data_IF_805840078669
#
_entry.id   IF_805840078669
#
_cell.length_a   1.000
_cell.length_b   1.000
_cell.length_c   1.000
_cell.angle_alpha   90.00
_cell.angle_beta   90.00
_cell.angle_gamma   90.00
#
_symmetry.space_group_name_H-M   'P 1'
#
loop_
_entity.id
_entity.type
_entity.pdbx_description
1 polymer ?
#
# COMPACT_ATOMS: atom_id res chain seq x y z
N UNK A 1 36.83 -31.78 16.70
CA UNK A 1 37.68 -32.45 15.85
C UNK A 1 37.27 -34.07 15.05
N UNK A 2 36.68 -33.72 13.88
CA UNK A 2 36.62 -34.75 13.44
C UNK A 2 37.87 -35.46 12.66
N UNK A 3 37.69 -37.49 13.10
CA UNK A 3 38.90 -37.94 12.14
C UNK A 3 38.78 -37.73 10.67
N UNK A 4 39.82 -37.42 10.28
CA UNK A 4 40.61 -37.33 8.86
C UNK A 4 39.95 -39.04 7.86
N UNK A 5 39.11 -38.30 7.08
CA UNK A 5 38.43 -39.75 6.25
C UNK A 5 39.41 -39.83 4.68
N UNK A 6 39.55 -41.19 4.91
CA UNK A 6 40.39 -41.62 3.61
C UNK A 6 39.30 -41.45 2.24
N UNK A 7 39.64 -40.17 1.30
CA UNK A 7 38.86 -39.64 0.01
C UNK A 7 39.73 -40.12 -0.84
N UNK A 8 40.78 -41.10 -0.88
CA UNK A 8 41.43 -41.42 -2.56
C UNK A 8 40.42 -42.33 -3.51
N UNK A 9 39.53 -43.11 -2.85
CA UNK A 9 38.43 -44.28 -3.39
C UNK A 9 37.28 -43.23 -3.62
N UNK A 10 37.01 -41.58 -3.36
CA UNK A 10 35.65 -41.17 -3.89
C UNK A 10 35.57 -41.24 -4.86
N UNK A 11 33.92 -41.24 -5.75
CA UNK A 11 33.76 -40.55 -7.02
C UNK A 11 33.28 -39.03 -6.74
N UNK A 12 33.62 -38.70 -7.76
CA UNK A 12 33.78 -37.21 -8.33
C UNK A 12 31.87 -37.00 -9.10
N UNK A 13 30.85 -35.81 -8.56
CA UNK A 13 30.25 -35.53 -9.27
C UNK A 13 29.71 -34.38 -9.47
N UNK A 14 28.99 -33.61 -10.10
CA UNK A 14 29.05 -32.21 -10.46
C UNK A 14 27.24 -32.01 -11.01
N UNK A 15 26.98 -30.94 -10.45
CA UNK A 15 25.70 -30.41 -10.39
C UNK A 15 25.66 -29.47 -11.73
N UNK A 16 24.82 -29.65 -12.94
CA UNK A 16 25.28 -29.50 -13.71
C UNK A 16 24.06 -28.21 -14.11
N UNK A 17 24.07 -27.16 -14.65
CA UNK A 17 23.76 -25.63 -15.12
C UNK A 17 23.36 -26.01 -16.55
N UNK A 18 21.88 -26.76 -17.29
CA UNK A 18 21.69 -27.25 -18.48
C UNK A 18 21.55 -25.28 -19.11
N UNK A 19 20.89 -24.36 -18.64
CA UNK A 19 21.13 -23.29 -19.29
C UNK A 19 22.39 -22.71 -19.71
N UNK A 20 23.33 -22.71 -18.54
CA UNK A 20 24.68 -21.66 -18.76
C UNK A 20 25.25 -22.99 -19.41
N UNK A 21 25.58 -24.10 -19.37
CA UNK A 21 26.39 -25.28 -19.59
C UNK A 21 27.47 -25.23 -19.05
N UNK A 22 27.43 -24.88 -17.73
CA UNK A 22 28.11 -24.90 -16.75
C UNK A 22 28.26 -25.84 -15.37
N UNK A 23 29.00 -26.03 -14.96
CA UNK A 23 28.56 -27.07 -13.43
C UNK A 23 28.25 -25.51 -12.32
N UNK A 24 27.48 -26.08 -11.41
CA UNK A 24 27.09 -25.14 -10.45
C UNK A 24 27.89 -25.52 -9.31
N UNK A 25 28.34 -26.64 -8.64
CA UNK A 25 29.42 -26.85 -8.15
C UNK A 25 29.71 -28.31 -8.21
N UNK A 26 30.95 -29.04 -7.50
CA UNK A 26 31.45 -30.00 -7.75
C UNK A 26 31.94 -30.80 -6.29
N UNK A 27 31.79 -31.56 -6.42
CA UNK A 27 31.94 -32.78 -5.06
C UNK A 27 32.30 -34.00 -5.35
N UNK A 28 32.37 -34.60 -3.77
CA UNK A 28 32.95 -36.04 -3.80
C UNK A 28 32.19 -36.59 -2.86
N UNK A 29 31.76 -38.18 -3.28
CA UNK A 29 31.31 -38.87 -1.99
C UNK A 29 31.70 -40.52 -2.27
N UNK A 30 31.60 -41.06 -1.14
CA UNK A 30 31.83 -42.47 -1.11
C UNK A 30 31.61 -43.26 -2.18
N UNK A 31 32.00 -44.26 -2.86
CA UNK A 31 31.49 -45.60 -3.58
C UNK A 31 29.87 -46.18 -2.85
N UNK A 32 28.95 -46.47 -4.17
CA UNK A 32 28.14 -46.83 -3.38
C UNK A 32 27.13 -45.53 -3.11
N UNK A 33 27.58 -44.35 -2.76
CA UNK A 33 26.81 -43.30 -2.22
C UNK A 33 25.73 -42.40 -3.65
N UNK A 34 24.52 -42.46 -4.18
CA UNK A 34 24.34 -41.78 -5.33
C UNK A 34 23.56 -40.22 -4.87
N UNK A 35 23.97 -39.41 -6.06
CA UNK A 35 24.06 -37.71 -5.91
C UNK A 35 22.96 -37.77 -7.23
N UNK A 36 22.13 -36.54 -6.99
CA UNK A 36 21.10 -35.87 -7.75
C UNK A 36 20.66 -34.64 -7.35
N UNK A 37 20.24 -33.62 -8.26
CA UNK A 37 20.41 -32.67 -7.80
C UNK A 37 19.60 -32.12 -9.33
N UNK A 38 18.98 -30.95 -9.32
CA UNK A 38 18.38 -30.09 -10.30
C UNK A 38 18.35 -28.14 -9.98
N UNK A 39 19.00 -27.44 -11.60
CA UNK A 39 18.78 -26.21 -11.97
C UNK A 39 17.84 -25.77 -12.23
N UNK A 40 16.60 -24.54 -11.58
CA UNK A 40 15.49 -23.92 -12.28
C UNK A 40 15.79 -22.54 -12.60
N UNK A 41 15.18 -22.12 -13.72
CA UNK A 41 15.44 -20.63 -14.11
C UNK A 41 13.98 -20.21 -13.52
N UNK A 42 14.16 -18.60 -13.34
CA UNK A 42 12.70 -17.81 -13.57
C UNK A 42 13.28 -16.75 -13.37
N UNK A 43 12.94 -15.93 -14.95
CA UNK A 43 13.71 -14.81 -15.20
C UNK A 43 12.99 -13.94 -14.65
N UNK A 44 11.58 -13.50 -14.08
CA UNK A 44 10.84 -12.82 -13.52
C UNK A 44 11.53 -12.61 -12.12
N UNK A 45 12.44 -13.40 -11.62
CA UNK A 45 13.08 -12.97 -10.31
C UNK A 45 14.60 -12.17 -10.70
N UNK A 46 14.37 -10.85 -9.70
CA UNK A 46 15.29 -10.70 -10.40
C UNK A 46 16.93 -10.49 -9.79
N UNK A 47 17.04 -10.50 -8.59
CA UNK A 47 18.32 -10.28 -8.16
C UNK A 47 18.84 -11.82 -8.06
N UNK A 48 18.07 -13.17 -7.94
CA UNK A 48 18.18 -14.45 -7.83
C UNK A 48 17.32 -15.27 -9.05
N UNK A 49 17.71 -15.37 -10.42
CA UNK A 49 17.08 -15.90 -11.26
C UNK A 49 16.74 -17.45 -11.70
N UNK A 50 18.15 -17.99 -10.82
CA UNK A 50 18.17 -19.31 -10.38
C UNK A 50 18.57 -19.83 -8.81
N UNK A 51 17.54 -21.18 -8.94
CA UNK A 51 17.28 -22.20 -7.49
C UNK A 51 17.91 -23.63 -8.08
N UNK A 52 18.58 -23.89 -7.48
CA UNK A 52 19.53 -24.91 -7.42
C UNK A 52 19.54 -25.96 -5.91
N UNK A 53 19.63 -27.58 -6.07
CA UNK A 53 19.20 -27.95 -5.09
C UNK A 53 20.14 -29.34 -5.57
N UNK A 54 20.65 -29.84 -4.60
CA UNK A 54 21.34 -31.24 -4.53
C UNK A 54 21.28 -32.37 -3.67
N UNK A 55 21.22 -33.54 -3.67
CA UNK A 55 21.19 -34.40 -2.45
C UNK A 55 22.00 -35.69 -2.90
N UNK A 56 22.77 -35.86 -1.85
CA UNK A 56 23.51 -37.13 -1.72
C UNK A 56 22.75 -37.97 -0.75
N UNK A 57 22.87 -39.15 -1.26
CA UNK A 57 22.07 -40.52 -0.15
C UNK A 57 22.88 -41.93 -0.04
N UNK A 58 23.17 -42.31 1.20
CA UNK A 58 23.63 -43.77 0.89
C UNK A 58 23.47 -44.48 0.08
N UNK A 59 24.03 -46.17 0.11
CA UNK A 59 23.42 -46.86 -0.81
C UNK A 59 22.13 -47.71 -0.01
N UNK A 60 22.28 -47.55 1.81
CA UNK A 60 21.20 -47.76 2.28
C UNK A 60 19.75 -46.62 3.24
N UNK A 61 20.08 -45.41 2.15
CA UNK A 61 19.52 -44.67 2.53
C UNK A 61 18.77 -44.29 4.10
N UNK A 62 19.90 -44.53 4.70
CA UNK A 62 20.40 -44.04 6.41
C UNK A 62 21.16 -42.70 6.71
N UNK A 63 22.08 -42.05 5.53
CA UNK A 63 22.59 -40.74 5.64
C UNK A 63 22.13 -40.34 4.34
N UNK A 64 22.18 -38.98 4.67
CA UNK A 64 22.22 -37.87 3.59
C UNK A 64 22.69 -36.40 3.60
N UNK A 65 23.35 -35.83 2.28
CA UNK A 65 23.79 -34.45 2.58
C UNK A 65 22.99 -34.02 1.51
N UNK A 66 22.39 -32.81 2.29
CA UNK A 66 21.22 -32.30 1.08
C UNK A 66 21.99 -30.44 1.20
N UNK A 67 21.96 -29.83 -0.30
CA UNK A 67 21.79 -28.64 -0.38
C UNK A 67 20.42 -28.03 -0.96
N UNK A 68 19.94 -26.97 0.10
CA UNK A 68 18.66 -26.69 -0.71
C UNK A 68 18.84 -24.99 -1.28
N UNK A 69 17.74 -25.00 -1.95
CA UNK A 69 17.80 -23.73 -2.75
C UNK A 69 17.96 -22.41 -1.78
N UNK A 70 18.39 -21.40 -1.97
CA UNK A 70 18.34 -20.78 -1.25
C UNK A 70 17.10 -19.74 -0.72
N UNK A 71 17.10 -19.36 0.84
CA UNK A 71 15.64 -18.64 1.13
C UNK A 71 16.09 -17.38 0.75
N UNK A 72 15.03 -16.52 0.01
CA UNK A 72 15.10 -14.91 0.05
C UNK A 72 14.09 -14.36 0.40
N UNK A 73 14.07 -13.32 1.74
CA UNK A 73 13.46 -12.50 2.09
C UNK A 73 13.64 -11.08 1.85
N UNK A 74 12.61 -10.33 1.63
CA UNK A 74 12.24 -8.72 1.37
C UNK A 74 11.62 -8.37 2.33
N UNK A 75 11.77 -6.99 3.22
CA UNK A 75 11.27 -6.23 4.19
C UNK A 75 11.22 -4.83 4.26
N UNK A 76 10.35 -3.82 3.94
CA UNK A 76 9.01 -4.24 4.26
C UNK A 76 8.14 -4.84 3.10
N UNK A 77 6.97 -4.28 2.68
CA UNK A 77 6.04 -4.33 1.67
C UNK A 77 5.10 -5.08 1.30
N UNK A 78 5.06 -6.38 2.22
CA UNK A 78 3.64 -7.17 2.28
C UNK A 78 3.56 -7.73 3.98
N UNK A 79 2.13 -8.80 3.93
CA UNK A 79 2.14 -9.42 4.57
C UNK A 79 3.07 -10.62 4.64
N UNK A 80 3.81 -11.32 6.08
CA UNK A 80 4.66 -12.05 6.13
C UNK A 80 4.37 -13.04 5.42
N UNK A 81 5.52 -13.83 4.63
CA UNK A 81 4.75 -15.36 3.85
C UNK A 81 4.61 -14.85 2.32
N UNK A 82 4.29 -13.67 2.41
CA UNK A 82 3.41 -13.36 1.06
C UNK A 82 4.87 -13.27 -0.56
N UNK A 83 4.55 -13.75 -1.38
CA UNK A 83 5.56 -13.52 -2.44
C UNK A 83 5.38 -12.25 -2.87
N UNK A 84 6.37 -11.53 -3.11
CA UNK A 84 6.63 -10.53 -3.32
C UNK A 84 6.55 -10.27 -5.24
N UNK A 85 6.52 -11.35 -5.82
CA UNK A 85 6.50 -11.67 -7.16
C UNK A 85 7.91 -11.63 -8.18
N UNK A 86 9.00 -11.29 -7.20
CA UNK A 86 10.35 -11.26 -7.48
C UNK A 86 11.15 -12.07 -7.08
N UNK A 87 10.75 -13.62 -6.69
CA UNK A 87 11.09 -14.55 -5.95
C UNK A 87 11.98 -14.41 -4.75
N UNK A 88 11.23 -13.72 -3.72
CA UNK A 88 11.44 -13.14 -2.34
C UNK A 88 9.80 -13.48 -1.92
N UNK A 89 10.09 -14.12 -0.58
CA UNK A 89 8.85 -13.48 0.29
C UNK A 89 8.63 -12.67 1.14
N UNK A 90 7.84 -11.86 1.85
CA UNK A 90 8.04 -10.88 2.67
C UNK A 90 8.11 -11.35 4.13
N UNK A 91 9.22 -11.36 4.96
CA UNK A 91 9.44 -11.40 5.82
C UNK A 91 10.27 -10.42 7.01
N UNK A 92 9.91 -10.40 8.11
CA UNK A 92 10.79 -9.08 8.83
C UNK A 92 12.26 -9.79 8.92
N UNK A 93 12.93 -9.10 8.93
CA UNK A 93 14.70 -9.60 9.46
C UNK A 93 14.40 -10.41 11.19
N UNK A 94 14.97 -11.27 10.93
CA UNK A 94 15.00 -11.85 12.45
C UNK A 94 16.92 -12.45 12.44
N UNK A 95 16.88 -12.63 13.91
CA UNK A 95 17.99 -13.39 14.54
C UNK A 95 18.37 -14.75 13.46
N UNK A 96 19.41 -15.13 12.93
CA UNK A 96 19.36 -16.42 11.70
C UNK A 96 18.35 -17.57 12.81
N UNK A 97 18.77 -17.66 14.08
CA UNK A 97 18.29 -18.99 14.96
C UNK A 97 16.75 -18.90 14.71
N UNK A 98 15.92 -17.79 14.73
CA UNK A 98 14.47 -17.80 14.73
C UNK A 98 14.49 -18.23 13.26
N UNK A 99 14.85 -17.53 12.23
CA UNK A 99 14.51 -17.88 10.85
C UNK A 99 14.72 -19.67 10.74
N UNK A 100 15.86 -19.48 11.10
CA UNK A 100 16.13 -21.41 10.84
C UNK A 100 15.13 -22.17 11.64
N UNK A 101 14.62 -21.76 12.81
CA UNK A 101 13.57 -22.65 13.28
C UNK A 101 12.37 -22.31 12.52
N UNK A 102 11.72 -21.09 11.72
CA UNK A 102 10.84 -21.12 11.23
C UNK A 102 10.87 -22.13 9.82
N UNK A 103 12.07 -22.19 9.52
CA UNK A 103 12.55 -23.14 7.92
C UNK A 103 12.54 -24.53 8.80
N UNK A 104 12.66 -24.54 9.70
CA UNK A 104 12.75 -26.37 10.36
C UNK A 104 12.07 -27.53 9.83
N UNK A 105 10.08 -27.01 10.12
CA UNK A 105 10.07 -28.09 9.62
C UNK A 105 10.13 -28.38 8.11
N UNK A 106 10.18 -27.70 6.85
CA UNK A 106 10.69 -28.12 5.55
C UNK A 106 11.80 -28.57 5.51
N UNK A 107 12.84 -28.27 6.26
CA UNK A 107 14.11 -29.00 6.43
C UNK A 107 14.51 -30.58 6.70
N UNK A 108 13.24 -30.44 7.77
CA UNK A 108 13.30 -31.76 8.11
C UNK A 108 12.55 -32.42 7.32
N UNK A 109 12.06 -32.16 6.27
CA UNK A 109 10.79 -33.06 5.08
C UNK A 109 9.32 -33.15 5.96
N UNK A 110 8.53 -34.48 5.25
CA UNK A 110 7.45 -34.45 4.95
C UNK A 110 7.26 -35.71 6.82
N UNK A 111 7.04 -35.44 7.50
CA UNK A 111 6.41 -36.40 8.67
C UNK A 111 7.60 -35.94 9.19
N UNK A 112 7.76 -35.66 9.24
CA UNK A 112 8.63 -34.97 10.52
C UNK A 112 7.63 -34.54 12.30
N UNK A 113 8.21 -34.88 12.91
CA UNK A 113 7.69 -34.87 14.17
C UNK A 113 8.02 -33.99 14.85
N UNK A 114 7.74 -32.95 16.40
CA UNK A 114 8.61 -32.02 17.04
C UNK A 114 9.91 -32.97 17.47
N UNK A 115 10.89 -31.42 17.28
CA UNK A 115 12.11 -31.95 17.54
C UNK A 115 12.28 -31.89 19.11
N UNK A 116 12.85 -33.24 19.57
CA UNK A 116 13.39 -33.43 20.54
C UNK A 116 14.67 -32.47 21.25
N UNK A 117 15.56 -31.68 20.48
CA UNK A 117 16.52 -31.35 20.42
C UNK A 117 16.37 -30.19 19.22
N UNK A 118 16.64 -28.68 19.64
CA UNK A 118 17.23 -27.96 18.69
C UNK A 118 18.38 -26.94 18.98
N UNK A 119 19.57 -26.73 18.90
CA UNK A 119 20.86 -26.14 19.65
C UNK A 119 21.07 -25.25 18.15
N UNK A 120 21.21 -24.00 18.52
CA UNK A 120 21.84 -23.40 17.31
C UNK A 120 22.85 -22.69 17.56
N UNK A 121 24.55 -22.61 16.92
CA UNK A 121 25.65 -21.81 17.42
C UNK A 121 26.09 -21.34 16.45
N UNK A 122 27.09 -20.05 16.30
CA UNK A 122 27.44 -19.28 15.61
C UNK A 122 28.36 -20.16 15.05
N UNK A 123 28.49 -20.18 13.67
CA UNK A 123 29.86 -21.11 12.37
C UNK A 123 31.12 -19.80 12.23
N UNK A 124 32.25 -19.28 12.95
CA UNK A 124 33.05 -18.60 12.59
C UNK A 124 33.45 -18.92 11.13
N UNK A 125 33.98 -19.77 10.58
CA UNK A 125 34.42 -20.32 10.01
C UNK A 125 33.43 -20.99 8.34
N UNK A 126 32.53 -20.17 8.66
CA UNK A 126 31.93 -20.61 7.62
C UNK A 126 32.13 -20.56 6.09
N UNK A 127 32.50 -19.05 5.59
CA UNK A 127 33.36 -18.35 4.60
C UNK A 127 34.43 -19.63 4.09
N UNK A 128 34.59 -20.02 4.94
CA UNK A 128 35.83 -20.82 4.73
C UNK A 128 35.42 -22.73 4.18
N UNK A 129 34.59 -23.02 4.69
CA UNK A 129 33.86 -24.48 4.50
C UNK A 129 32.90 -24.14 3.45
N UNK A 130 32.30 -23.10 3.12
CA UNK A 130 31.49 -22.85 2.14
C UNK A 130 32.61 -22.18 0.44
N UNK A 131 33.77 -22.20 1.43
CA UNK A 131 34.61 -21.82 0.36
C UNK A 131 34.79 -20.63 -0.80
N UNK A 132 33.92 -19.77 0.42
CA UNK A 132 33.49 -17.72 -0.32
C UNK A 132 34.95 -17.43 0.28
N UNK A 133 35.80 -17.07 -0.89
CA UNK A 133 36.58 -16.21 -1.20
C UNK A 133 36.17 -14.75 -0.65
N UNK A 134 37.23 -13.81 0.61
CA UNK A 134 37.08 -12.33 0.23
C UNK A 134 36.49 -11.68 -0.91
N UNK A 135 37.11 -11.99 -1.95
CA UNK A 135 36.08 -11.42 -3.59
C UNK A 135 34.57 -11.66 -3.90
N UNK A 136 34.12 -12.63 -3.09
CA UNK A 136 32.80 -13.20 -3.10
C UNK A 136 31.83 -12.40 -2.20
N UNK A 137 32.54 -12.04 -1.05
CA UNK A 137 32.09 -11.17 0.16
C UNK A 137 31.58 -9.77 -0.84
N UNK A 138 30.31 -9.83 -0.63
CA UNK A 138 29.75 -7.94 -1.22
C UNK A 138 29.83 -7.43 -0.17
N UNK A 139 30.49 -5.99 -0.64
CA UNK A 139 30.38 -5.06 0.41
C UNK A 139 29.16 -4.45 1.21
N UNK A 140 28.81 -4.13 1.75
CA UNK A 140 27.79 -3.51 2.80
C UNK A 140 26.71 -4.99 2.96
N UNK A 141 27.35 -6.08 3.16
CA UNK A 141 26.06 -7.22 3.12
C UNK A 141 26.79 -8.05 4.34
N UNK A 142 25.92 -8.08 5.34
CA UNK A 142 26.06 -8.48 6.73
C UNK A 142 25.97 -10.17 6.22
N UNK A 143 26.84 -11.10 6.94
CA UNK A 143 26.84 -12.11 7.26
C UNK A 143 27.62 -12.88 8.31
N UNK A 144 25.81 -13.97 8.66
CA UNK A 144 26.18 -14.81 10.02
C UNK A 144 26.79 -16.07 9.57
N UNK A 145 27.47 -16.89 10.04
CA UNK A 145 27.47 -18.39 9.79
C UNK A 145 26.72 -18.85 10.92
N UNK A 146 26.33 -19.54 10.83
CA UNK A 146 25.22 -20.80 11.78
C UNK A 146 25.91 -22.35 11.76
N UNK A 147 25.49 -23.30 12.33
CA UNK A 147 25.66 -24.36 12.65
C UNK A 147 24.28 -24.63 13.87
N UNK A 148 23.88 -25.89 13.73
CA UNK A 148 22.29 -26.47 14.77
C UNK A 148 22.61 -27.58 14.60
N UNK A 149 22.63 -28.33 15.65
CA UNK A 149 22.15 -29.80 15.63
C UNK A 149 20.29 -29.94 16.48
N UNK A 150 20.25 -30.71 15.18
CA UNK A 150 18.59 -31.15 15.25
C UNK A 150 18.09 -32.95 15.54
N UNK A 151 17.63 -32.96 16.79
CA UNK A 151 16.77 -34.69 16.67
C UNK A 151 15.74 -34.11 16.72
N UNK A 152 15.22 -35.29 15.83
CA UNK A 152 13.94 -34.93 15.22
C UNK A 152 13.32 -36.42 15.03
N UNK A 153 12.13 -37.21 15.08
CA UNK A 153 11.48 -38.18 14.61
C UNK A 153 10.90 -37.62 12.86
N UNK A 154 11.14 -38.85 12.17
CA UNK A 154 11.00 -38.69 10.66
C UNK A 154 9.99 -39.77 10.21
N UNK A 155 8.93 -39.92 10.16
CA UNK A 155 8.33 -41.11 10.06
C UNK A 155 8.38 -42.15 11.05
N UNK A 156 8.53 -41.33 12.01
CA UNK A 156 8.34 -42.83 13.62
C UNK A 156 9.74 -42.94 13.65
N UNK A 157 11.12 -42.54 12.46
CA UNK A 157 12.35 -43.25 13.20
C UNK A 157 13.28 -41.69 13.47
N UNK A 158 13.89 -41.94 14.43
CA UNK A 158 14.75 -40.92 15.39
C UNK A 158 16.07 -40.40 14.07
N UNK A 159 15.87 -39.74 13.82
CA UNK A 159 16.96 -38.76 13.27
C UNK A 159 17.94 -37.86 13.96
N UNK A 160 18.74 -37.75 13.51
CA UNK A 160 19.81 -36.58 13.99
C UNK A 160 20.03 -35.14 12.33
N UNK A 161 20.18 -34.60 12.12
CA UNK A 161 20.50 -33.29 11.56
C UNK A 161 21.82 -32.50 11.97
N UNK A 162 23.07 -32.35 11.46
CA UNK A 162 23.52 -31.35 11.77
C UNK A 162 23.05 -30.39 10.46
N UNK A 163 22.61 -28.98 11.11
CA UNK A 163 22.35 -27.69 9.54
C UNK A 163 23.61 -26.94 9.87
N UNK A 164 24.05 -26.76 8.32
CA UNK A 164 25.42 -25.92 8.28
C UNK A 164 24.91 -24.81 7.28
N UNK A 165 24.90 -23.04 7.40
CA UNK A 165 24.94 -22.25 6.63
C UNK A 165 25.21 -21.33 7.22
N UNK A 166 24.73 -19.80 6.62
CA UNK A 166 25.11 -18.56 6.70
C UNK A 166 23.99 -18.01 6.02
N UNK A 167 23.36 -16.95 7.42
CA UNK A 167 22.82 -15.97 6.91
C UNK A 167 23.50 -14.87 6.40
N UNK A 168 22.61 -13.73 5.24
CA UNK A 168 23.37 -12.89 4.75
C UNK A 168 21.92 -12.16 5.07
N UNK A 169 22.41 -10.80 4.81
CA UNK A 169 21.57 -9.25 5.00
C UNK A 169 22.13 -8.26 4.34
N UNK A 170 21.25 -7.24 3.68
CA UNK A 170 21.63 -6.19 3.16
C UNK A 170 20.42 -5.33 3.40
N UNK A 171 20.74 -3.88 3.75
CA UNK A 171 19.87 -2.83 4.25
C UNK A 171 20.12 -1.68 3.07
N UNK A 172 19.38 -1.49 2.18
CA UNK A 172 19.24 -0.32 1.22
C UNK A 172 18.31 0.92 1.81
N UNK A 173 19.06 1.87 2.26
CA UNK A 173 18.31 3.24 2.75
C UNK A 173 18.11 4.28 1.66
N UNK A 174 16.66 4.59 1.76
CA UNK A 174 16.65 5.84 0.58
C UNK A 174 15.78 6.88 1.72
N UNK A 175 15.66 8.17 1.74
CA UNK A 175 15.45 9.37 2.22
C UNK A 175 14.15 8.97 3.09
N UNK A 176 13.16 8.28 2.70
CA UNK A 176 12.33 8.00 3.82
C UNK A 176 11.33 6.38 3.70
N UNK A 177 12.77 5.51 3.40
CA UNK A 177 12.04 4.31 3.36
C UNK A 177 13.28 3.33 2.94
N UNK A 178 13.10 2.44 4.11
CA UNK A 178 14.78 1.20 4.61
C UNK A 178 14.11 0.00 3.89
N UNK A 179 14.80 -0.94 2.93
CA UNK A 179 14.69 -2.46 2.38
C UNK A 179 15.51 -3.38 2.91
N UNK A 180 15.24 -4.02 3.51
CA UNK A 180 16.10 -4.98 3.94
C UNK A 180 15.62 -6.88 2.84
N UNK A 181 16.95 -6.59 2.60
CA UNK A 181 16.90 -7.89 1.71
C UNK A 181 17.61 -8.94 2.41
N UNK A 182 17.10 -10.05 2.90
CA UNK A 182 17.77 -10.95 3.64
C UNK A 182 17.58 -12.39 3.53
N UNK A 183 18.17 -13.40 3.75
CA UNK A 183 18.47 -15.12 3.36
C UNK A 183 18.85 -15.61 3.88
N UNK A 184 19.14 -17.11 3.44
CA UNK A 184 19.59 -18.19 4.64
C UNK A 184 19.79 -19.02 3.29
N UNK A 185 21.03 -19.47 3.17
CA UNK A 185 21.74 -20.74 2.30
C UNK A 185 22.15 -21.85 3.24
N UNK A 186 21.73 -23.33 3.24
CA UNK A 186 21.86 -23.76 3.99
C UNK A 186 22.11 -25.17 3.50
N UNK A 187 22.97 -25.96 4.00
CA UNK A 187 23.00 -27.57 4.07
C UNK A 187 22.85 -28.37 4.91
N UNK A 188 22.51 -29.73 5.16
CA UNK A 188 21.78 -30.92 5.80
C UNK A 188 22.33 -31.59 5.77
N UNK A 189 23.02 -32.04 6.81
CA UNK A 189 23.46 -33.65 7.20
C UNK A 189 22.56 -33.95 8.49
N UNK A 190 22.05 -35.36 7.56
CA UNK A 190 21.75 -36.49 7.92
C UNK A 190 21.46 -37.62 8.76
N UNK A 191 21.26 -38.10 9.51
CA UNK A 191 21.10 -39.55 9.50
C UNK A 191 20.05 -40.14 10.33
N UNK A 192 19.83 -41.52 10.61
CA UNK A 192 19.56 -42.32 11.57
C UNK A 192 20.58 -41.87 13.30
N UNK A 193 19.46 -41.56 13.95
CA UNK A 193 20.03 -40.76 15.38
C UNK A 193 20.83 -42.06 15.78
N UNK A 194 20.76 -43.05 16.11
CA UNK A 194 21.59 -44.29 17.02
C UNK A 194 23.34 -44.24 15.66
N UNK A 195 23.34 -44.08 14.38
CA UNK A 195 24.51 -44.09 13.69
C UNK A 195 24.84 -43.05 12.92
N UNK A 196 24.28 -41.89 13.40
CA UNK A 196 24.59 -40.71 12.88
C UNK A 196 26.73 -40.47 13.38
N UNK A 197 27.03 -40.85 14.11
CA UNK A 197 28.15 -40.58 14.92
C UNK A 197 29.65 -40.95 14.02
N UNK A 198 29.01 -42.60 13.38
CA UNK A 198 29.77 -43.51 12.85
C UNK A 198 30.03 -42.50 11.60
N UNK A 199 28.70 -41.87 11.02
CA UNK A 199 28.99 -41.59 9.23
C UNK A 199 29.24 -39.97 9.73
N UNK A 200 28.91 -39.51 10.17
CA UNK A 200 29.80 -37.82 10.97
C UNK A 200 30.75 -37.16 10.00
N UNK A 201 32.00 -38.15 10.24
CA UNK A 201 32.83 -37.70 9.57
C UNK A 201 33.11 -37.55 7.97
N UNK A 202 32.15 -38.41 7.34
CA UNK A 202 32.00 -38.77 6.26
C UNK A 202 30.83 -37.44 5.40
N UNK A 203 29.72 -37.31 6.44
CA UNK A 203 28.99 -36.40 6.17
C UNK A 203 29.75 -35.30 6.12
N UNK A 204 30.35 -34.43 6.99
CA UNK A 204 31.34 -33.45 7.22
C UNK A 204 32.17 -33.42 6.03
N UNK A 205 33.12 -34.44 5.42
CA UNK A 205 33.85 -34.45 4.33
C UNK A 205 33.30 -34.02 2.82
N UNK A 206 32.20 -34.65 2.54
CA UNK A 206 31.07 -34.22 1.50
C UNK A 206 30.89 -32.53 1.39
N UNK A 207 30.62 -32.09 2.72
CA UNK A 207 30.17 -31.11 2.85
C UNK A 207 31.21 -30.09 2.46
N UNK A 208 32.84 -29.88 3.43
CA UNK A 208 33.55 -29.41 2.92
C UNK A 208 34.55 -29.81 1.84
N UNK A 209 34.07 -30.53 1.24
CA UNK A 209 34.48 -31.01 -0.15
C UNK A 209 33.66 -30.24 -1.36
N UNK A 210 32.61 -29.75 -0.79
CA UNK A 210 31.67 -29.43 -2.04
C UNK A 210 32.08 -27.79 -2.99
N UNK A 211 32.82 -28.08 -3.87
CA UNK A 211 33.39 -26.65 -4.20
C UNK A 211 32.40 -26.04 -5.27
N UNK A 212 32.33 -24.66 -5.04
CA UNK A 212 31.25 -24.11 -6.01
C UNK A 212 32.37 -23.86 -7.03
N UNK A 213 31.50 -23.24 -8.37
CA UNK A 213 32.41 -23.45 -9.55
C UNK A 213 32.32 -21.32 -9.38
N UNK A 214 33.32 -20.82 -9.81
CA UNK A 214 33.79 -19.42 -9.71
C UNK A 214 32.66 -18.97 -11.17
N UNK A 215 32.90 -19.75 -11.84
CA UNK A 215 32.64 -19.13 -13.43
C UNK A 215 30.77 -18.72 -13.69
N UNK A 216 30.59 -20.13 -12.65
CA UNK A 216 28.85 -20.03 -12.75
C UNK A 216 28.44 -19.30 -11.50
N UNK A 217 29.15 -18.74 -11.04
CA UNK A 217 29.03 -18.06 -10.34
C UNK A 217 28.73 -16.72 -10.48
N UNK A 218 30.07 -16.09 -11.31
CA UNK A 218 30.47 -14.84 -12.54
C UNK A 218 28.96 -14.51 -13.15
N UNK A 219 28.58 -15.99 -14.01
CA UNK A 219 27.63 -15.85 -14.86
C UNK A 219 26.23 -15.25 -14.21
N UNK A 220 26.14 -16.30 -13.48
CA UNK A 220 24.51 -15.97 -12.89
C UNK A 220 24.60 -14.46 -11.77
N UNK A 221 25.50 -13.93 -11.15
CA UNK A 221 25.74 -12.48 -10.58
C UNK A 221 25.78 -11.58 -12.00
N UNK A 222 26.30 -11.93 -13.22
CA UNK A 222 26.24 -10.93 -14.42
C UNK A 222 24.48 -10.92 -15.03
N UNK A 223 24.04 -11.88 -14.68
CA UNK A 223 22.29 -11.89 -15.17
C UNK A 223 21.60 -11.12 -13.86
N UNK A 224 21.83 -11.54 -12.94
CA UNK A 224 20.97 -11.22 -11.97
C UNK A 224 21.23 -9.44 -12.19
N UNK A 225 22.76 -8.85 -12.21
CA UNK A 225 22.64 -7.67 -12.11
C UNK A 225 22.12 -7.06 -13.46
N UNK A 226 21.79 -7.79 -14.48
CA UNK A 226 21.28 -7.21 -15.78
C UNK A 226 19.19 -6.86 -15.90
N UNK A 227 19.22 -8.27 -14.58
CA UNK A 227 17.72 -8.23 -14.79
C UNK A 227 17.32 -7.07 -13.62
N UNK A 228 17.90 -7.03 -12.54
CA UNK A 228 17.78 -5.72 -11.70
C UNK A 228 17.69 -4.08 -12.64
N UNK A 229 18.77 -4.34 -13.22
CA UNK A 229 18.87 -2.79 -14.38
C UNK A 229 17.67 -2.63 -14.76
N UNK A 230 16.92 -3.81 -15.52
CA UNK A 230 15.89 -3.50 -16.01
C UNK A 230 14.84 -3.24 -15.23
N UNK A 231 14.60 -3.93 -14.04
CA UNK A 231 13.81 -3.50 -13.26
C UNK A 231 13.59 -2.01 -13.03
N UNK A 232 14.95 -1.84 -12.22
CA UNK A 232 14.93 -0.22 -11.88
C UNK A 232 13.92 0.69 -12.95
N UNK A 233 14.96 0.31 -14.17
CA UNK A 233 14.69 1.46 -15.48
C UNK A 233 12.57 1.46 -15.78
N UNK A 234 12.05 -0.06 -15.60
CA UNK A 234 10.79 -0.21 -15.89
C UNK A 234 10.25 0.64 -14.62
N UNK A 235 10.55 0.12 -12.77
CA UNK A 235 9.76 1.31 -12.13
C UNK A 235 10.15 2.37 -12.09
N UNK A 236 11.10 3.18 -12.68
CA UNK A 236 11.36 4.49 -13.03
C UNK A 236 10.56 4.91 -13.74
N UNK A 237 10.23 4.41 -14.91
CA UNK A 237 9.27 4.56 -15.74
C UNK A 237 8.06 4.71 -15.14
N UNK A 238 7.63 3.84 -14.78
CA UNK A 238 6.02 3.53 -14.07
C UNK A 238 5.88 5.19 -12.64
N UNK A 239 7.10 4.69 -12.03
CA UNK A 239 6.88 6.18 -11.08
C UNK A 239 6.98 7.12 -11.73
N UNK A 240 7.51 7.61 -12.83
CA UNK A 240 7.71 8.97 -13.44
C UNK A 240 6.11 9.34 -14.05
N UNK A 241 5.55 7.69 -14.80
CA UNK A 241 4.35 7.92 -15.51
C UNK A 241 2.81 8.24 -14.59
N UNK A 242 3.13 8.04 -13.18
CA UNK A 242 2.02 7.86 -12.45
C UNK A 242 2.43 9.53 -11.58
N UNK A 243 3.72 9.68 -11.39
CA UNK A 243 3.72 11.62 -10.92
C UNK A 243 3.34 12.06 -12.21
N UNK A 244 3.39 11.58 -13.94
CA UNK A 244 2.61 13.14 -14.43
C UNK A 244 1.06 12.66 -14.36
N UNK A 245 0.40 11.61 -14.01
CA UNK A 245 -0.48 11.62 -14.31
C UNK A 245 -1.44 12.31 -12.82
N UNK A 246 -0.88 12.30 -11.59
CA UNK A 246 -0.78 13.17 -11.01
C UNK A 246 -0.88 14.36 -11.06
N UNK A 247 0.40 14.90 -11.95
CA UNK A 247 0.38 16.65 -12.01
C UNK A 247 -1.00 16.41 -12.83
N UNK A 248 -0.93 15.96 -14.34
CA UNK A 248 -2.63 16.08 -14.87
C UNK A 248 -3.52 16.27 -14.01
N UNK A 249 -3.80 15.72 -13.15
CA UNK A 249 -5.17 15.42 -12.16
C UNK A 249 -5.34 16.92 -11.20
N UNK A 250 -4.10 17.26 -11.22
CA UNK A 250 -3.77 18.74 -10.17
C UNK A 250 -4.55 19.56 -10.84
N UNK A 251 -3.83 20.01 -12.42
CA UNK A 251 -4.00 20.20 -13.03
C UNK A 251 -5.39 20.87 -13.64
N UNK A 252 -5.81 19.42 -13.57
CA UNK A 252 -7.68 19.20 -14.00
C UNK A 252 -8.56 20.54 -12.95
N UNK A 253 -7.73 19.36 -11.82
CA UNK A 253 -8.78 20.09 -10.17
C UNK A 253 -8.34 21.97 -10.65
N UNK A 254 -7.52 22.43 -10.79
CA UNK A 254 -7.13 23.60 -10.76
C UNK A 254 -7.81 24.43 -11.67
N UNK A 255 -7.95 23.86 -12.76
CA UNK A 255 -9.05 24.23 -14.12
C UNK A 255 -10.36 24.53 -13.89
N UNK A 256 -11.00 23.35 -13.39
CA UNK A 256 -12.28 23.19 -12.25
C UNK A 256 -12.32 24.26 -11.28
N UNK A 257 -11.59 24.03 -10.70
CA UNK A 257 -12.15 25.44 -9.50
C UNK A 257 -11.80 27.06 -10.74
N UNK A 258 -11.10 27.13 -11.62
CA UNK A 258 -11.60 28.69 -12.10
C UNK A 258 -12.63 29.04 -12.71
N UNK A 259 -12.68 26.99 -13.37
CA UNK A 259 -14.37 27.06 -14.03
C UNK A 259 -15.52 27.74 -13.47
N UNK A 260 -15.22 27.40 -12.38
CA UNK A 260 -16.34 27.44 -11.15
C UNK A 260 -16.27 29.12 -10.45
N UNK A 261 -15.32 29.16 -10.02
CA UNK A 261 -15.44 30.89 -10.21
C UNK A 261 -16.15 31.63 -11.19
N UNK A 262 -15.29 31.38 -12.59
CA UNK A 262 -15.88 32.42 -13.59
C UNK A 262 -17.60 32.34 -13.39
N UNK A 263 -18.09 30.87 -13.47
CA UNK A 263 -19.37 30.70 -13.21
C UNK A 263 -20.35 31.21 -12.08
N UNK A 264 -19.38 31.49 -10.84
CA UNK A 264 -20.19 32.05 -9.64
C UNK A 264 -20.21 33.39 -9.79
N UNK A 265 -18.63 34.29 -10.69
CA UNK A 265 -18.63 35.88 -11.13
C UNK A 265 -19.88 35.84 -11.99
N UNK A 266 -20.29 35.41 -12.79
CA UNK A 266 -20.99 35.49 -13.87
C UNK A 266 -22.62 35.41 -13.49
N UNK A 267 -22.85 34.46 -12.66
CA UNK A 267 -23.89 34.48 -11.56
C UNK A 267 -24.22 35.44 -10.81
N UNK A 268 -23.01 36.12 -10.55
CA UNK A 268 -23.26 37.66 -9.41
C UNK A 268 -23.83 38.55 -10.52
N UNK A 269 -22.56 38.41 -11.54
CA UNK A 269 -23.20 39.81 -12.14
C UNK A 269 -24.64 39.42 -12.80
N UNK A 270 -25.11 38.63 -13.06
CA UNK A 270 -26.64 38.08 -13.83
C UNK A 270 -27.73 38.58 -12.67
N UNK A 271 -27.21 38.22 -11.42
CA UNK A 271 -28.30 38.66 -10.78
C UNK A 271 -28.37 40.18 -9.99
N UNK A 272 -27.09 40.54 -10.14
CA UNK A 272 -26.99 42.19 -9.99
C UNK A 272 -28.01 42.97 -11.50
N UNK A 273 -27.31 42.15 -12.17
CA UNK A 273 -27.74 43.22 -13.55
C UNK A 273 -29.51 43.05 -13.76
N UNK A 274 -29.84 41.67 -12.85
CA UNK A 274 -31.57 41.57 -13.02
C UNK A 274 -31.70 42.70 -11.59
N UNK A 275 -31.25 42.72 -11.07
CA UNK A 275 -31.72 43.63 -9.62
C UNK A 275 -31.88 45.05 -10.10
N UNK A 276 -30.58 45.34 -11.00
CA UNK A 276 -30.36 46.82 -11.58
C UNK A 276 -31.61 47.28 -13.04
N UNK A 277 -32.25 45.78 -13.76
CA UNK A 277 -32.75 45.86 -14.46
C UNK A 277 -34.19 46.85 -14.26
N UNK A 278 -34.44 47.98 -15.14
CA UNK A 278 -35.95 48.78 -14.61
C UNK A 278 -37.16 47.73 -14.98
N UNK A 279 -38.13 47.79 -13.59
CA UNK A 279 -39.31 47.04 -14.05
C UNK A 279 -40.36 46.82 -15.48
N UNK A 280 -40.57 45.37 -15.97
CA UNK A 280 -41.48 45.76 -17.20
C UNK A 280 -42.96 46.55 -16.77
N UNK A 281 -42.85 46.94 -17.92
CA UNK A 281 -43.83 48.34 -17.92
C UNK A 281 -45.06 47.55 -17.26
N UNK A 282 -45.88 48.16 -16.76
CA UNK A 282 -47.50 47.38 -16.23
C UNK A 282 -48.46 47.61 -17.23
N UNK A 283 -49.05 46.84 -17.41
CA UNK A 283 -50.21 47.32 -18.25
C UNK A 283 -51.17 47.97 -17.25
N UNK A 284 -51.36 48.91 -17.87
CA UNK A 284 -52.13 49.98 -16.64
C UNK A 284 -53.25 49.59 -16.91
N UNK A 285 -53.88 49.50 -15.26
CA UNK A 285 -55.56 49.95 -15.24
C UNK A 285 -55.81 51.40 -15.07
N UNK A 286 -56.86 51.62 -15.29
CA UNK A 286 -56.77 53.90 -15.16
C UNK A 286 -56.68 54.18 -13.85
N UNK A 287 -55.67 55.53 -13.55
CA UNK A 287 -55.88 56.16 -12.82
C UNK A 287 -55.02 56.19 -11.53
N UNK A 288 -54.28 54.78 -11.69
CA UNK A 288 -52.92 55.45 -10.95
C UNK A 288 -51.26 55.43 -11.45
N UNK A 289 -50.86 56.68 -11.17
CA UNK A 289 -49.29 57.13 -11.84
C UNK A 289 -48.04 55.98 -11.55
N UNK A 290 -47.58 55.94 -12.74
CA UNK A 290 -46.24 54.86 -12.13
C UNK A 290 -45.24 54.86 -11.10
N UNK A 291 -45.08 56.42 -10.36
CA UNK A 291 -44.95 56.46 -9.18
C UNK A 291 -45.44 56.16 -7.99
N UNK A 292 -46.78 55.84 -7.68
CA UNK A 292 -47.78 55.77 -6.84
C UNK A 292 -47.66 54.13 -7.11
N UNK A 293 -47.46 53.41 -8.13
CA UNK A 293 -47.73 51.68 -8.22
C UNK A 293 -46.06 51.40 -7.42
N UNK A 294 -45.12 51.70 -7.82
CA UNK A 294 -43.89 51.65 -7.04
C UNK A 294 -43.99 52.01 -5.46
N UNK A 295 -44.56 53.06 -5.08
CA UNK A 295 -44.66 53.19 -3.06
C UNK A 295 -45.91 52.27 -3.16
N UNK A 296 -46.28 51.74 -4.02
CA UNK A 296 -47.62 50.66 -2.71
C UNK A 296 -46.75 49.46 -2.56
N UNK A 297 -45.90 48.85 -3.90
CA UNK A 297 -45.20 48.00 -3.31
C UNK A 297 -44.18 47.70 -2.58
N UNK A 298 -43.43 48.92 -1.87
CA UNK A 298 -42.39 49.19 -0.70
C UNK A 298 -43.27 49.08 0.59
N UNK A 299 -45.09 49.18 0.47
CA UNK A 299 -45.25 48.21 1.65
C UNK A 299 -45.87 49.58 3.00
N UNK A 300 -46.03 50.74 2.39
CA UNK A 300 -45.93 51.99 3.78
C UNK A 300 -47.41 52.38 4.02
N UNK A 301 -47.93 52.68 2.61
CA UNK A 301 -49.45 53.73 2.70
C UNK A 301 -50.82 52.75 1.32
N UNK A 302 -51.77 53.08 2.16
CA UNK A 302 -52.71 53.10 1.08
C UNK A 302 -53.74 54.26 0.58
N UNK A 303 -53.71 54.55 -0.72
CA UNK A 303 -54.44 55.33 -1.13
C UNK A 303 -56.44 55.45 -0.98
N UNK A 304 -56.83 56.36 -0.56
CA UNK A 304 -57.80 56.47 0.00
C UNK A 304 -58.76 57.56 -0.86
N UNK A 305 -60.12 57.45 -1.36
CA UNK A 305 -61.16 58.76 -2.19
C UNK A 305 -60.88 59.66 -1.18
N UNK A 306 -60.54 60.90 -1.79
CA UNK A 306 -61.26 62.01 -1.08
C UNK A 306 -62.77 62.48 -1.68
N UNK A 307 -63.65 62.49 -0.89
CA UNK A 307 -64.93 62.96 -1.39
C UNK A 307 -65.28 64.13 -1.96
N UNK A 308 -64.49 64.96 -1.68
CA UNK A 308 -64.46 66.51 -1.38
C UNK A 308 -63.50 67.11 -3.00
N UNK A 309 -62.96 66.15 -3.36
CA UNK A 309 -61.95 66.49 -4.39
C UNK A 309 -62.85 66.65 -6.31
N UNK A 310 -63.19 67.87 -6.70
CA UNK A 310 -63.90 67.50 -7.86
C UNK A 310 -62.69 67.06 -9.03
N UNK A 311 -61.35 67.01 -8.69
CA UNK A 311 -60.57 66.27 -9.44
C UNK A 311 -60.18 64.85 -9.05
N UNK A 312 -60.71 63.99 -8.35
CA UNK A 312 -60.41 62.47 -7.76
C UNK A 312 -58.84 62.70 -7.22
N UNK A 313 -58.64 63.86 -6.46
CA UNK A 313 -57.04 63.26 -5.52
C UNK A 313 -57.68 62.28 -4.56
N UNK A 314 -56.56 61.66 -4.52
CA UNK A 314 -56.51 59.95 -3.59
C UNK A 314 -55.63 61.00 -2.05
N UNK A 315 -56.08 60.56 -0.93
CA UNK A 315 -55.48 60.83 0.43
C UNK A 315 -54.49 59.62 0.44
N UNK A 316 -53.06 59.77 1.14
CA UNK A 316 -52.85 58.51 1.61
C UNK A 316 -52.51 58.20 2.79
N UNK A 317 -53.01 57.36 3.66
CA UNK A 317 -53.39 56.58 4.81
C UNK A 317 -52.05 55.74 5.15
N UNK A 318 -51.92 54.87 6.29
CA UNK A 318 -50.58 53.94 6.66
C UNK A 318 -51.15 52.90 6.58
N UNK A 319 -50.57 51.84 5.85
CA UNK A 319 -50.91 50.73 5.76
C UNK A 319 -50.89 50.20 6.82
N UNK A 320 -50.57 50.16 8.27
CA UNK A 320 -49.77 48.98 9.16
C UNK A 320 -51.11 49.72 10.28
N UNK A 321 -52.05 50.56 9.92
CA UNK A 321 -53.23 50.75 11.20
C UNK A 321 -54.03 50.06 11.12
N UNK A 322 -54.65 49.57 12.18
CA UNK A 322 -56.39 48.52 11.80
C UNK A 322 -57.37 48.89 11.59
N UNK A 323 -57.64 49.96 11.73
CA UNK A 323 -58.84 50.56 10.98
C UNK A 323 -58.93 51.95 10.52
N UNK A 324 -58.97 52.05 9.45
CA UNK A 324 -59.26 53.64 8.86
C UNK A 324 -60.53 54.36 8.98
N UNK A 325 -61.02 55.06 9.45
CA UNK A 325 -62.30 56.15 9.31
C UNK A 325 -62.44 57.29 8.34
N UNK A 326 -63.58 57.77 7.57
CA UNK A 326 -62.79 58.82 6.60
C UNK A 326 -64.88 59.42 6.73
N UNK A 327 -64.47 60.76 7.17
CA UNK A 327 -66.09 61.65 7.19
C UNK A 327 -66.59 62.55 5.95
N UNK A 328 -67.68 62.90 5.48
CA UNK A 328 -67.75 63.42 4.20
C UNK A 328 -67.37 64.60 4.22
N UNK A 329 -66.26 65.42 5.14
CA UNK A 329 -65.09 66.90 4.87
C UNK A 329 -63.79 65.87 4.35
N UNK A 330 -63.41 64.43 3.98
CA UNK A 330 -62.13 64.04 3.79
C UNK A 330 -61.77 64.01 4.83
N UNK A 331 -61.92 64.45 6.62
CA UNK A 331 -61.05 64.20 7.26
C UNK A 331 -60.85 62.78 7.43
N UNK A 332 -59.82 62.48 8.13
CA UNK A 332 -59.35 60.77 8.31
C UNK A 332 -58.70 60.90 9.98
N UNK A 333 -59.29 59.37 10.38
CA UNK A 333 -58.75 58.83 11.26
C UNK A 333 -58.22 57.67 11.52
N UNK A 334 -57.05 57.23 11.86
CA UNK A 334 -56.34 55.98 11.64
C UNK A 334 -56.16 55.79 12.74
N UNK A 335 -56.73 54.32 13.24
CA UNK A 335 -56.23 53.75 14.84
C UNK A 335 -56.16 52.21 14.84
N UNK A 336 -55.30 51.94 16.12
CA UNK A 336 -55.33 50.70 16.01
C UNK A 336 -56.65 49.98 16.95
N UNK A 337 -56.80 50.45 17.40
CA UNK A 337 -58.37 50.19 18.48
C UNK A 337 -59.49 49.94 17.53
N UNK A 338 -59.72 48.82 17.11
CA UNK A 338 -60.81 48.17 16.53
C UNK A 338 -62.25 47.96 16.70
N UNK A 339 -62.64 48.62 18.39
CA UNK A 339 -63.32 48.91 18.79
C UNK A 339 -63.99 50.59 19.04
N UNK A 340 -63.14 51.38 18.50
CA UNK A 340 -63.25 52.75 18.08
C UNK A 340 -64.31 52.92 17.44
N UNK A 341 -65.17 53.63 17.53
CA UNK A 341 -66.86 54.23 16.97
C UNK A 341 -66.28 55.31 17.05
N UNK A 342 -66.10 56.18 16.04
CA UNK A 342 -65.85 58.01 16.16
C UNK A 342 -67.48 58.32 15.94
N UNK A 343 -68.59 57.89 15.86
CA UNK A 343 -69.69 58.41 15.57
C UNK A 343 -70.47 58.16 17.21
N UNK A 344 -69.92 58.19 17.83
CA UNK A 344 -70.35 57.46 19.55
C UNK A 344 -70.02 58.99 19.77
N UNK A 345 -71.55 60.04 20.51
CA UNK A 345 -70.71 61.72 20.53
C UNK A 345 -70.67 62.14 19.48
N UNK A 346 -70.74 62.11 17.95
CA UNK A 346 -69.89 62.74 17.24
C UNK A 346 -71.05 63.40 16.79
N UNK A 347 -70.76 64.78 16.25
CA UNK A 347 -72.00 65.49 15.37
C UNK A 347 -71.64 65.43 13.77
N UNK A 348 -71.03 64.65 13.72
CA UNK A 348 -70.71 64.08 12.03
C UNK A 348 -70.31 62.70 11.77
N UNK A 349 -70.57 62.08 10.65
CA UNK A 349 -70.90 60.71 10.29
C UNK A 349 -69.33 60.54 9.68
N UNK A 350 -69.06 59.25 10.08
CA UNK A 350 -67.85 58.48 9.89
C UNK A 350 -67.65 57.11 9.42
N UNK A 351 -67.47 56.95 8.48
CA UNK A 351 -67.10 55.61 7.63
C UNK A 351 -66.36 55.06 7.48
N UNK A 352 -66.11 53.85 7.95
CA UNK A 352 -64.66 52.95 7.11
C UNK A 352 -64.27 52.95 6.12
N UNK A 353 -63.29 53.04 5.60
CA UNK A 353 -62.70 53.10 4.39
C UNK A 353 -61.36 51.75 3.90
N UNK A 354 -61.10 51.91 5.09
CA UNK A 354 -60.01 50.04 4.71
C UNK A 354 -59.99 49.38 6.76
N UNK A 355 -59.86 48.47 6.49
CA UNK A 355 -59.24 47.27 7.52
C UNK A 355 -57.92 46.80 7.28
N UNK A 356 -56.95 46.80 7.68
CA UNK A 356 -56.19 45.87 7.95
C UNK A 356 -56.67 44.37 7.70
N UNK A 357 -56.20 44.23 6.32
CA UNK A 357 -56.47 42.37 6.68
C UNK A 357 -57.62 41.98 6.40
N UNK A 358 -58.70 42.96 5.61
CA UNK A 358 -59.90 42.39 4.77
C UNK A 358 -59.76 43.65 3.38
#
# INVERSE_FOLDING_TARGET
>A
MTTPVDTSNWTSWALQDRQLGLPVLGLRHPPGWTAQGDVSWNALNNESPEHHWYQLVDGERNAMVQGWPRFDFTWPGGAPGQPNGHGRAYLPPESPDRLLGTLLPQLLGQGAGQPTRFEVQPLPDWAQRFHVGPESITPGVDYTGLYAVVDAPVQGLPRRYEIVGFHYSVTNQAAFSTITNHGLLVMVLSANANGYDDVRATLWAINDGTLPNPAWNAAVNRIGQNNAAAFDQQFAQARWASFQAEQAGIARVGQAAADLRNTQAGNAQAAFNAMMAPPPAPAGGPGVSAQEAWRNELGGVTAVEDPTSSQGNTKYVSSSTAVTWQNEKGEVIETDDVNLDPNVNSSTTWKVVSRYGE
#
